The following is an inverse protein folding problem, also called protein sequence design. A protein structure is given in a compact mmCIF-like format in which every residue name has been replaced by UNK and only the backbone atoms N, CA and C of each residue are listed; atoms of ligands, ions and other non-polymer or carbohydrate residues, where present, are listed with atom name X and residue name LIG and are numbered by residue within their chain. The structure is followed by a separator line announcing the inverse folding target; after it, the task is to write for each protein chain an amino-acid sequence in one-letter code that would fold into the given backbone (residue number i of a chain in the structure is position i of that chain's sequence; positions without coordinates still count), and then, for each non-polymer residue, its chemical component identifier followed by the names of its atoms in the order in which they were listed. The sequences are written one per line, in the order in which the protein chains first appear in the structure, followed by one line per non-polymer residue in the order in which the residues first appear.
data_IF_855714277143
#
_entry.id   IF_855714277143
#
_cell.length_a   1.000
_cell.length_b   1.000
_cell.length_c   1.000
_cell.angle_alpha   90.00
_cell.angle_beta   90.00
_cell.angle_gamma   90.00
#
_symmetry.space_group_name_H-M   'P 1'
#
loop_
_entity.id
_entity.type
_entity.pdbx_description
1 polymer ?
#
# COMPACT_ATOMS: atom_id res chain seq x y z
N UNK A 1 -15.68 12.28 -13.67
CA UNK A 1 -16.63 11.33 -12.51
C UNK A 1 -15.16 10.75 -11.56
N UNK A 2 -16.43 11.04 -10.46
CA UNK A 2 -15.01 11.00 -9.29
C UNK A 2 -14.79 9.81 -8.61
N UNK A 3 -13.85 8.74 -8.97
CA UNK A 3 -13.49 7.61 -8.27
C UNK A 3 -13.71 7.72 -6.60
N UNK A 4 -14.33 8.23 -6.23
CA UNK A 4 -14.59 7.82 -4.49
C UNK A 4 -14.11 6.85 -4.07
N UNK A 5 -12.49 6.47 -3.48
CA UNK A 5 -12.33 5.23 -3.21
C UNK A 5 -12.55 5.40 -1.75
N UNK A 6 -13.75 5.19 -1.52
CA UNK A 6 -14.16 4.85 0.00
C UNK A 6 -13.89 3.12 -0.14
N UNK A 7 -12.73 3.17 1.25
CA UNK A 7 -12.51 1.90 1.75
C UNK A 7 -13.90 1.87 2.92
N UNK A 8 -14.81 1.41 2.31
CA UNK A 8 -15.62 0.86 3.66
C UNK A 8 -15.32 -0.81 3.85
N UNK A 9 -14.26 -0.85 5.18
CA UNK A 9 -14.51 -2.34 5.45
C UNK A 9 -15.66 -2.85 5.74
N UNK A 10 -16.23 -3.37 4.68
CA UNK A 10 -17.19 -4.35 5.06
C UNK A 10 -17.05 -5.78 5.42
N UNK A 11 -16.56 -6.15 6.44
CA UNK A 11 -16.19 -7.07 6.95
C UNK A 11 -17.33 -8.21 6.78
N UNK A 12 -17.52 -9.16 5.93
CA UNK A 12 -17.96 -10.40 5.04
C UNK A 12 -16.28 -11.30 5.38
N UNK A 13 -16.37 -12.06 6.60
CA UNK A 13 -15.84 -12.89 6.26
C UNK A 13 -15.61 -13.97 5.36
N UNK A 14 -14.83 -13.10 4.43
CA UNK A 14 -14.98 -14.13 3.02
C UNK A 14 -12.98 -14.51 3.43
N UNK A 15 -12.95 -16.00 3.60
CA UNK A 15 -11.80 -16.94 3.99
C UNK A 15 -11.11 -16.61 2.47
N UNK A 16 -10.28 -15.34 2.21
CA UNK A 16 -9.85 -15.51 0.96
C UNK A 16 -8.41 -15.60 1.28
N UNK A 17 -7.70 -16.89 1.10
CA UNK A 17 -6.67 -17.59 1.09
C UNK A 17 -5.81 -16.99 0.04
N UNK A 18 -4.89 -16.52 0.96
CA UNK A 18 -3.59 -15.37 0.53
C UNK A 18 -2.76 -16.16 -0.11
N UNK A 19 -2.33 -15.91 -1.51
CA UNK A 19 -1.51 -16.04 -2.32
C UNK A 19 0.11 -15.32 -2.26
N UNK A 20 0.84 -15.58 -2.35
CA UNK A 20 2.41 -15.73 -2.00
C UNK A 20 3.45 -15.44 -3.19
N UNK A 21 2.45 -15.55 -4.91
CA UNK A 21 3.56 -15.34 -5.79
C UNK A 21 3.89 -14.59 -6.21
N UNK A 22 4.94 -14.78 -6.87
CA UNK A 22 6.33 -13.60 -6.92
C UNK A 22 5.48 -12.94 -8.39
N UNK A 23 5.53 -11.33 -8.44
CA UNK A 23 4.66 -11.01 -9.24
C UNK A 23 4.51 -10.78 -11.11
N UNK A 24 5.66 -11.62 -11.21
CA UNK A 24 6.50 -11.61 -12.47
C UNK A 24 5.78 -13.39 -13.03
N UNK A 25 4.85 -13.63 -12.33
CA UNK A 25 4.50 -14.91 -12.67
C UNK A 25 3.06 -14.65 -13.01
N UNK A 26 2.56 -13.71 -12.62
CA UNK A 26 0.98 -13.36 -12.81
C UNK A 26 0.75 -12.64 -14.41
N UNK A 27 -0.84 -13.24 -15.02
CA UNK A 27 -0.45 -12.64 -16.08
C UNK A 27 -1.48 -11.39 -16.33
N UNK A 28 -1.78 -10.31 -15.19
CA UNK A 28 -1.57 -9.01 -15.15
C UNK A 28 -0.26 -8.43 -15.30
N UNK A 29 1.08 -9.09 -14.58
CA UNK A 29 2.36 -8.48 -14.78
C UNK A 29 2.86 -8.43 -16.32
N UNK A 30 2.52 -9.48 -16.97
CA UNK A 30 2.75 -9.58 -18.39
C UNK A 30 1.92 -8.83 -19.18
N UNK A 31 0.87 -8.52 -18.75
CA UNK A 31 0.14 -7.45 -19.58
C UNK A 31 0.70 -6.00 -19.31
N UNK A 32 0.80 -6.05 -18.19
CA UNK A 32 1.66 -4.18 -17.70
C UNK A 32 2.50 -4.19 -18.59
N UNK A 33 3.76 -5.46 -18.69
CA UNK A 33 5.01 -4.84 -19.45
C UNK A 33 4.98 -4.85 -21.13
N UNK A 34 3.31 -4.77 -21.56
CA UNK A 34 3.41 -4.69 -22.84
C UNK A 34 2.54 -3.38 -22.97
N UNK A 35 2.21 -2.57 -22.09
CA UNK A 35 1.81 -1.07 -22.10
C UNK A 35 3.05 -0.26 -22.94
N UNK A 36 2.33 0.19 -23.50
CA UNK A 36 3.21 1.59 -23.64
C UNK A 36 4.01 2.73 -22.53
N UNK A 37 5.03 2.98 -23.04
CA UNK A 37 5.50 3.73 -21.83
C UNK A 37 5.04 5.29 -22.46
N UNK A 38 4.52 6.06 -21.40
CA UNK A 38 4.22 7.74 -21.47
C UNK A 38 5.45 8.42 -21.43
N UNK A 39 5.16 9.16 -22.64
CA UNK A 39 6.47 10.02 -23.00
C UNK A 39 5.90 10.93 -22.06
N UNK A 40 6.60 11.67 -20.91
CA UNK A 40 6.30 12.53 -20.01
C UNK A 40 6.74 13.85 -20.39
N UNK A 41 7.96 14.04 -20.86
CA UNK A 41 8.09 15.32 -21.40
C UNK A 41 6.89 16.27 -22.40
N UNK A 42 6.43 15.32 -23.11
CA UNK A 42 4.87 15.54 -24.04
C UNK A 42 3.57 15.69 -22.63
N UNK A 43 3.50 14.52 -22.27
CA UNK A 43 2.28 14.76 -21.28
C UNK A 43 2.54 15.76 -20.22
N UNK A 44 3.64 16.81 -19.74
CA UNK A 44 4.29 17.89 -18.87
C UNK A 44 4.01 19.22 -19.79
N UNK A 45 4.36 19.18 -20.65
CA UNK A 45 4.74 20.71 -21.48
C UNK A 45 3.65 20.69 -22.73
N UNK A 46 2.28 19.69 -22.78
CA UNK A 46 1.50 20.03 -23.70
C UNK A 46 0.62 20.75 -22.88
N UNK A 47 -0.70 21.43 -24.19
CA UNK A 47 -2.11 21.96 -23.69
C UNK A 47 -2.50 21.32 -21.92
N UNK A 48 -2.38 19.92 -22.28
CA UNK A 48 -3.15 19.08 -21.12
C UNK A 48 -2.34 18.81 -19.66
N UNK A 49 -1.21 19.53 -19.80
CA UNK A 49 0.28 19.47 -18.92
C UNK A 49 -0.63 19.84 -17.19
N UNK A 50 -1.47 21.37 -17.50
CA UNK A 50 -2.06 21.98 -16.01
C UNK A 50 -2.56 20.96 -15.50
N UNK A 51 -3.67 20.61 -16.59
CA UNK A 51 -4.65 19.60 -16.21
C UNK A 51 -4.06 18.01 -15.74
N UNK A 52 -3.29 17.77 -16.50
CA UNK A 52 -2.45 16.52 -15.41
C UNK A 52 -2.70 17.10 -14.38
N UNK A 53 -1.61 17.79 -13.66
CA UNK A 53 -1.24 17.82 -12.46
C UNK A 53 -2.27 18.09 -11.72
N UNK A 54 -3.46 18.95 -12.30
CA UNK A 54 -4.63 18.69 -10.88
C UNK A 54 -5.60 17.19 -11.24
N UNK A 55 -5.33 16.34 -11.85
CA UNK A 55 -6.30 15.23 -12.12
C UNK A 55 -4.91 13.50 -11.86
N UNK A 56 -3.91 13.93 -11.71
CA UNK A 56 -3.30 12.92 -11.63
C UNK A 56 -2.63 13.19 -10.19
N UNK A 57 -3.56 13.20 -9.08
CA UNK A 57 -3.63 13.37 -7.22
C UNK A 57 -4.34 12.44 -6.40
N UNK A 58 -4.09 12.35 -5.49
CA UNK A 58 -5.32 11.80 -4.81
C UNK A 58 -4.96 12.35 -3.24
N UNK A 59 -5.76 12.88 -2.56
CA UNK A 59 -6.06 13.27 -1.05
C UNK A 59 -5.24 12.21 -0.41
N UNK A 60 -4.69 12.12 0.60
CA UNK A 60 -3.75 11.37 1.86
C UNK A 60 -4.40 12.29 3.49
N UNK A 61 -3.75 11.06 4.10
CA UNK A 61 -4.21 11.88 5.67
C UNK A 61 -3.72 13.17 5.69
N UNK A 62 -4.17 13.70 7.28
CA UNK A 62 -4.03 15.05 7.18
C UNK A 62 -3.67 16.33 6.84
N UNK A 63 -4.38 16.65 5.48
CA UNK A 63 -4.75 17.22 4.21
C UNK A 63 -3.64 17.66 3.56
N UNK A 64 -2.50 16.12 3.48
CA UNK A 64 -1.62 15.92 2.44
C UNK A 64 -2.36 15.40 1.04
N UNK A 65 -1.42 15.63 -0.02
CA UNK A 65 -2.35 15.53 -1.04
C UNK A 65 -0.78 14.52 -2.06
N UNK A 66 -1.10 13.43 -2.46
CA UNK A 66 0.08 12.73 -3.34
C UNK A 66 -0.28 13.01 -4.47
N UNK A 67 0.71 14.05 -5.38
CA UNK A 67 0.92 14.27 -6.72
C UNK A 67 1.83 13.04 -7.68
N UNK A 68 1.24 12.48 -8.69
CA UNK A 68 1.87 11.39 -9.16
C UNK A 68 2.08 12.08 -10.98
N UNK A 69 1.44 13.24 -11.23
CA UNK A 69 1.54 13.97 -12.15
C UNK A 69 3.18 13.45 -13.39
N UNK A 70 4.07 13.88 -12.69
CA UNK A 70 5.34 13.50 -13.19
C UNK A 70 5.83 11.73 -13.03
N UNK A 71 4.95 10.77 -12.51
CA UNK A 71 5.23 9.54 -13.11
C UNK A 71 4.75 9.44 -14.41
N UNK A 72 5.37 8.07 -14.97
CA UNK A 72 5.32 7.54 -16.32
C UNK A 72 3.72 6.79 -16.22
N UNK A 73 3.03 7.69 -15.89
CA UNK A 73 1.42 6.81 -15.79
C UNK A 73 0.72 7.85 -16.64
N UNK A 74 -0.29 6.93 -17.19
CA UNK A 74 -1.95 7.87 -17.60
C UNK A 74 -2.81 6.49 -17.23
N UNK A 75 -3.87 6.57 -17.91
CA UNK A 75 -5.32 6.05 -17.76
C UNK A 75 -4.88 4.29 -18.13
N UNK A 76 -4.20 3.93 -18.91
CA UNK A 76 -4.51 2.91 -19.89
C UNK A 76 -3.16 2.14 -18.44
N UNK A 77 -1.97 2.80 -17.88
CA UNK A 77 -1.38 1.76 -17.06
C UNK A 77 -1.86 2.08 -15.81
N UNK A 78 -2.65 3.18 -15.42
CA UNK A 78 -3.02 3.06 -13.98
C UNK A 78 -4.26 1.97 -14.09
N UNK A 79 -4.97 1.47 -15.31
CA UNK A 79 -5.67 0.07 -15.13
C UNK A 79 -5.19 -1.05 -15.17
N UNK A 80 -3.73 -1.03 -15.84
CA UNK A 80 -3.37 -2.47 -15.68
C UNK A 80 -2.52 -2.35 -14.65
N UNK A 81 -2.40 -1.61 -13.93
CA UNK A 81 -1.52 -1.42 -11.99
C UNK A 81 -2.96 -1.78 -11.60
N UNK A 82 -4.02 -1.53 -11.42
CA UNK A 82 -5.36 -1.58 -10.58
C UNK A 82 -5.36 -3.10 -11.28
N UNK A 83 -5.54 -4.21 -12.25
CA UNK A 83 -5.70 -5.24 -12.49
C UNK A 83 -4.12 -6.30 -11.78
N UNK A 84 -3.11 -5.72 -11.84
CA UNK A 84 -2.19 -6.25 -10.75
C UNK A 84 -2.30 -5.99 -9.56
N UNK A 85 -3.00 -5.11 -9.06
CA UNK A 85 -2.87 -5.10 -8.01
C UNK A 85 -4.01 -6.50 -7.48
N UNK A 86 -5.19 -6.62 -7.83
CA UNK A 86 -6.32 -6.95 -7.89
C UNK A 86 -5.68 -8.47 -7.51
N UNK A 87 -5.13 -8.98 -8.86
CA UNK A 87 -4.37 -10.23 -9.11
C UNK A 87 -3.57 -10.67 -8.02
N UNK A 88 -2.89 -10.09 -7.82
CA UNK A 88 -1.67 -9.63 -6.72
C UNK A 88 -2.10 -10.30 -5.23
N UNK A 89 -3.64 -9.79 -4.97
CA UNK A 89 -4.56 -9.59 -3.76
C UNK A 89 -3.76 -8.58 -2.67
N UNK A 90 -3.61 -7.71 -3.55
CA UNK A 90 -2.52 -6.13 -2.54
C UNK A 90 -3.05 -5.98 -1.45
N UNK A 91 -4.41 -5.66 -2.03
CA UNK A 91 -5.24 -5.31 -0.33
C UNK A 91 -5.55 -6.00 0.65
N UNK A 92 -5.61 -7.22 0.37
CA UNK A 92 -5.43 -8.66 1.81
C UNK A 92 -4.26 -8.65 2.25
N UNK A 93 -3.21 -8.48 1.44
CA UNK A 93 -2.09 -8.99 1.71
C UNK A 93 -1.17 -7.59 2.59
N UNK A 94 -1.58 -6.69 2.49
CA UNK A 94 -1.92 -5.75 3.38
C UNK A 94 -2.25 -5.88 4.67
N UNK A 95 -3.73 -5.94 4.79
CA UNK A 95 -4.22 -6.21 6.04
C UNK A 95 -3.47 -7.37 6.83
N UNK A 96 -3.28 -8.26 5.98
CA UNK A 96 -2.10 -9.80 6.90
C UNK A 96 -1.11 -8.79 7.45
N UNK A 97 -0.45 -7.94 6.58
CA UNK A 97 0.76 -7.05 7.42
C UNK A 97 0.60 -6.76 8.46
N UNK A 98 -0.71 -6.06 8.36
CA UNK A 98 -1.28 -5.50 9.45
C UNK A 98 -1.99 -5.43 11.17
N UNK A 99 -2.15 -6.95 10.81
CA UNK A 99 -2.94 -8.37 11.37
C UNK A 99 -1.59 -9.14 11.84
N UNK A 100 -0.38 -8.97 12.04
CA UNK A 100 1.02 -9.11 11.73
C UNK A 100 0.76 -11.15 11.94
N UNK A 101 -0.11 -10.95 10.43
CA UNK A 101 0.31 -12.68 9.91
C UNK A 101 2.04 -12.66 9.20
N UNK A 102 2.30 -13.47 9.02
CA UNK A 102 3.57 -13.92 8.80
C UNK A 102 3.72 -13.63 7.45
N UNK A 103 3.96 -12.66 6.88
CA UNK A 103 4.27 -12.22 5.33
C UNK A 103 5.35 -12.67 4.75
N UNK A 104 6.37 -12.61 5.40
CA UNK A 104 7.90 -12.91 5.27
C UNK A 104 8.13 -14.43 5.09
N UNK A 105 7.71 -15.37 3.80
CA UNK A 105 7.01 -16.22 3.98
C UNK A 105 8.45 -17.55 3.98
N UNK A 106 9.74 -16.53 3.13
CA UNK A 106 10.94 -16.95 3.17
C UNK A 106 11.65 -17.17 4.52
N UNK A 107 11.73 -16.12 5.36
CA UNK A 107 12.06 -16.23 6.68
C UNK A 107 10.97 -17.27 7.96
N UNK A 108 10.18 -17.34 7.55
CA UNK A 108 8.69 -17.27 7.99
C UNK A 108 8.90 -15.94 9.38
N UNK A 109 9.13 -14.79 9.17
CA UNK A 109 8.76 -13.64 9.98
C UNK A 109 7.76 -12.56 9.72
N UNK A 110 7.33 -12.36 11.07
CA UNK A 110 6.34 -10.99 10.84
C UNK A 110 6.87 -10.13 10.65
N UNK A 111 6.36 -9.17 9.85
CA UNK A 111 6.57 -7.92 9.06
C UNK A 111 5.96 -6.37 10.51
N UNK A 112 6.54 -6.03 11.58
CA UNK A 112 6.01 -5.13 12.54
C UNK A 112 6.41 -3.44 12.18
N UNK A 113 7.12 -3.27 11.03
CA UNK A 113 7.50 -1.91 11.32
C UNK A 113 6.45 -0.39 11.44
N UNK A 114 6.01 -1.37 11.34
CA UNK A 114 4.35 -0.35 11.22
C UNK A 114 3.97 0.07 12.54
N UNK A 115 3.80 -0.49 13.00
CA UNK A 115 3.95 -0.80 15.01
C UNK A 115 4.77 0.83 15.74
N UNK A 116 5.75 0.87 14.85
CA UNK A 116 6.29 2.05 15.55
C UNK A 116 5.68 3.71 15.10
N UNK A 117 4.51 3.45 14.26
CA UNK A 117 4.12 4.97 13.39
C UNK A 117 2.75 4.47 13.76
N UNK A 118 2.20 4.04 15.01
CA UNK A 118 0.49 3.86 14.88
C UNK A 118 0.21 2.81 15.64
N UNK A 119 -0.82 2.76 16.49
CA UNK A 119 -1.33 0.91 17.30
C UNK A 119 -2.82 1.35 16.24
N UNK A 120 -2.85 1.12 15.58
CA UNK A 120 -4.19 0.53 14.39
C UNK A 120 -4.18 -0.95 14.06
N UNK A 121 -5.47 -1.13 14.51
CA UNK A 121 -6.41 -3.14 14.52
C UNK A 121 -6.14 -3.45 15.86
N UNK A 122 -6.10 -4.99 15.91
CA UNK A 122 -6.29 -5.59 17.14
C UNK A 122 -4.66 -6.04 17.88
N UNK A 123 -4.86 -6.70 18.77
CA UNK A 123 -3.79 -7.00 19.45
C UNK A 123 -2.79 -8.05 18.28
N UNK A 124 -1.27 -8.22 18.29
CA UNK A 124 -0.68 -9.38 17.48
C UNK A 124 0.16 -10.00 18.61
N UNK A 125 -0.52 -11.07 19.21
CA UNK A 125 0.22 -11.84 20.11
C UNK A 125 1.53 -12.77 19.04
N UNK A 126 2.63 -12.34 19.86
CA UNK A 126 3.93 -13.52 19.02
C UNK A 126 4.70 -13.50 20.18
N UNK A 127 5.37 -14.80 20.08
CA UNK A 127 5.76 -15.50 21.38
C UNK A 127 5.56 -15.08 22.69
N UNK A 128 4.29 -14.83 22.97
CA UNK A 128 3.39 -14.47 24.09
C UNK A 128 4.05 -13.41 24.67
N UNK A 129 3.87 -12.44 23.44
CA UNK A 129 3.39 -10.92 24.08
C UNK A 129 3.07 -10.09 22.83
N UNK A 130 2.14 -9.62 23.32
CA UNK A 130 1.04 -8.31 21.97
C UNK A 130 2.63 -7.35 21.99
N UNK A 131 2.48 -7.71 20.56
CA UNK A 131 3.68 -6.67 19.77
C UNK A 131 3.09 -5.18 19.75
N UNK A 132 2.18 -5.11 19.23
CA UNK A 132 1.81 -3.83 19.81
C UNK A 132 2.22 -2.54 21.34
N UNK A 133 1.50 -3.45 22.11
CA UNK A 133 1.72 -3.11 23.65
C UNK A 133 3.35 -2.87 23.93
N UNK A 134 4.19 -3.88 23.40
CA UNK A 134 5.42 -3.84 23.31
C UNK A 134 6.52 -2.78 22.07
N UNK A 135 5.61 -2.36 20.98
CA UNK A 135 6.48 -1.08 21.06
C UNK A 135 6.23 -0.09 21.17
N UNK A 136 4.94 0.22 22.20
CA UNK A 136 4.51 1.43 22.35
C UNK A 136 5.16 1.57 24.04
N UNK A 137 5.60 0.90 24.54
CA UNK A 137 6.59 0.46 25.70
C UNK A 137 8.05 0.81 25.15
N UNK A 138 8.38 0.27 24.02
CA UNK A 138 9.45 0.63 23.92
C UNK A 138 9.78 1.97 23.07
N UNK A 139 9.17 2.75 22.90
CA UNK A 139 8.72 3.71 22.42
C UNK A 139 8.78 4.70 23.40
N UNK A 140 8.15 4.58 24.50
CA UNK A 140 8.00 5.51 25.70
C UNK A 140 9.45 5.28 26.69
N UNK A 141 10.14 4.01 26.44
CA UNK A 141 11.23 3.66 27.55
C UNK A 141 12.28 5.03 26.27
N UNK A 142 12.57 4.91 24.95
CA UNK A 142 13.24 5.65 24.01
C UNK A 142 13.35 7.50 24.26
N UNK A 143 11.95 7.65 24.39
CA UNK A 143 11.64 8.86 24.71
C UNK A 143 12.24 9.00 26.12
N UNK A 144 12.21 8.64 27.14
CA UNK A 144 12.44 8.78 28.68
C UNK A 144 13.91 9.00 28.73
N UNK A 145 14.60 8.49 27.83
CA UNK A 145 16.34 7.99 27.59
C UNK A 145 16.79 9.27 26.84
N UNK A 146 15.93 9.99 25.61
CA UNK A 146 16.19 11.00 25.21
C UNK A 146 16.24 12.40 25.85
N UNK A 147 14.99 12.28 26.99
CA UNK A 147 14.61 13.91 27.21
C UNK A 147 15.86 13.73 28.90
N UNK A 148 16.82 12.92 29.26
CA UNK A 148 17.74 13.04 30.37
C UNK A 148 18.64 13.98 30.05
#
# INVERSE_FOLDING_TARGET
MTVKIIFIFLKEESNIMITWNNLDTLASFKELEKVERVNLVEAMTGESGAERVKNYSVPMAEGLTYNYAAKQVDDKVLAALAKLADEAQLAEKFEALYNGEVINTGEKRLVLHHMTRGQLGEAVEADGVDKRTFYTEQQAKIADFANK
#
